data_IF_938475528319
#
_entry.id   IF_938475528319
#
_cell.length_a   1.000
_cell.length_b   1.000
_cell.length_c   1.000
_cell.angle_alpha   90.00
_cell.angle_beta   90.00
_cell.angle_gamma   90.00
#
_symmetry.space_group_name_H-M   'P 1'
#
loop_
_entity.id
_entity.type
_entity.pdbx_description
1 polymer ?
#
# COMPACT_ATOMS: atom_id res chain seq x y z
N UNK A 1 -12.59 4.05 4.49
CA UNK A 1 -12.95 3.83 5.65
C UNK A 1 -14.16 2.74 5.78
N UNK A 2 -15.35 3.29 4.89
CA UNK A 2 -16.39 2.53 5.19
C UNK A 2 -16.56 1.16 4.24
N UNK A 3 -15.94 1.40 2.92
CA UNK A 3 -15.91 0.28 2.46
C UNK A 3 -14.94 -1.26 2.78
N UNK A 4 -14.00 -0.80 3.58
CA UNK A 4 -13.39 -1.93 4.37
C UNK A 4 -13.92 -2.45 5.41
N UNK A 5 -14.59 -1.76 5.84
CA UNK A 5 -15.58 -2.53 8.01
C UNK A 5 -16.61 -3.33 6.97
N UNK A 6 -17.14 -2.53 6.08
CA UNK A 6 -18.31 -3.11 5.05
C UNK A 6 -18.17 -4.60 4.50
N UNK A 7 -16.79 -4.57 3.53
CA UNK A 7 -15.80 -5.66 3.05
C UNK A 7 -15.46 -7.04 3.70
N UNK A 8 -15.19 -6.41 5.20
CA UNK A 8 -14.92 -7.36 6.49
C UNK A 8 -16.16 -7.71 7.19
N UNK A 9 -17.13 -7.13 7.20
CA UNK A 9 -18.15 -7.72 7.63
C UNK A 9 -19.02 -8.94 6.94
N UNK A 10 -19.11 -7.93 5.44
CA UNK A 10 -19.51 -9.05 4.85
C UNK A 10 -18.65 -10.93 4.30
N UNK A 11 -17.18 -10.53 4.21
CA UNK A 11 -16.43 -11.72 4.88
C UNK A 11 -16.54 -12.59 5.79
N UNK A 12 -17.17 -11.83 6.72
CA UNK A 12 -17.36 -13.02 8.26
C UNK A 12 -18.48 -12.94 8.21
N UNK A 13 -19.78 -12.70 7.03
CA UNK A 13 -21.03 -13.52 6.98
C UNK A 13 -20.84 -14.33 5.67
N UNK A 14 -19.84 -14.13 4.91
CA UNK A 14 -20.14 -15.32 3.69
C UNK A 14 -19.37 -16.46 4.17
N UNK A 15 -18.23 -16.41 4.79
CA UNK A 15 -17.61 -17.49 5.25
C UNK A 15 -18.41 -18.49 6.56
N UNK A 16 -19.00 -18.08 7.24
CA UNK A 16 -20.35 -18.82 7.59
C UNK A 16 -21.41 -18.89 6.83
N UNK A 17 -21.79 -19.41 5.89
CA UNK A 17 -22.40 -19.35 4.77
C UNK A 17 -22.31 -20.47 4.10
N UNK A 18 -20.62 -20.37 4.01
CA UNK A 18 -20.57 -21.40 2.91
C UNK A 18 -18.59 -21.45 2.97
N UNK A 19 -18.16 -22.32 2.54
CA UNK A 19 -16.61 -22.15 2.49
C UNK A 19 -16.27 -20.98 1.37
N UNK A 20 -15.12 -20.11 1.86
CA UNK A 20 -14.28 -19.04 1.07
C UNK A 20 -13.09 -19.76 0.52
N UNK A 21 -12.66 -19.32 -0.49
CA UNK A 21 -11.42 -19.70 -1.26
C UNK A 21 -10.23 -19.61 -0.19
N UNK A 22 -10.08 -18.13 0.14
CA UNK A 22 -9.10 -17.24 1.11
C UNK A 22 -9.91 -17.52 2.24
N UNK A 23 -8.62 -18.04 3.26
CA UNK A 23 -8.77 -17.79 4.97
C UNK A 23 -9.37 -16.54 5.40
N UNK A 24 -10.70 -16.30 5.68
CA UNK A 24 -10.53 -14.79 6.58
C UNK A 24 -9.82 -13.91 7.32
N UNK A 25 -8.73 -15.05 8.00
CA UNK A 25 -7.37 -14.40 8.83
C UNK A 25 -6.32 -13.49 7.79
N UNK A 26 -6.17 -14.53 6.79
CA UNK A 26 -4.95 -14.11 5.57
C UNK A 26 -5.49 -12.76 4.69
N UNK A 27 -6.81 -12.55 4.19
CA UNK A 27 -7.72 -11.47 3.66
C UNK A 27 -7.45 -10.43 4.44
N UNK A 28 -7.69 -10.57 5.88
CA UNK A 28 -7.79 -9.40 6.95
C UNK A 28 -6.03 -9.14 7.04
N UNK A 29 -5.18 -9.92 7.11
CA UNK A 29 -3.64 -9.26 7.03
C UNK A 29 -3.27 -8.81 5.64
N UNK A 30 -3.58 -9.55 4.55
CA UNK A 30 -3.18 -8.69 3.63
C UNK A 30 -4.15 -7.48 2.88
N UNK A 31 -5.24 -7.39 3.46
CA UNK A 31 -6.11 -6.57 2.91
C UNK A 31 -5.17 -4.47 2.93
N UNK A 32 -4.41 -4.57 4.18
CA UNK A 32 -3.62 -3.16 4.34
C UNK A 32 -1.93 -3.40 3.85
N UNK A 33 -1.34 -3.24 2.65
CA UNK A 33 -0.03 -3.37 2.18
C UNK A 33 0.98 -3.01 3.47
N UNK A 34 0.51 -2.41 4.32
CA UNK A 34 1.30 -2.64 5.55
C UNK A 34 2.07 -4.15 5.92
N UNK A 35 1.23 -5.10 5.42
CA UNK A 35 1.87 -6.18 5.67
C UNK A 35 3.10 -6.81 4.71
N UNK A 36 3.26 -5.80 3.57
CA UNK A 36 4.70 -5.15 3.13
C UNK A 36 5.99 -5.09 4.12
N UNK A 37 5.62 -4.46 5.21
CA UNK A 37 6.83 -4.24 6.20
C UNK A 37 6.84 -5.24 7.14
N UNK A 38 5.83 -5.92 7.52
CA UNK A 38 6.21 -7.75 8.14
C UNK A 38 7.10 -8.74 7.31
N UNK A 39 6.86 -8.50 5.85
CA UNK A 39 7.53 -8.99 5.02
C UNK A 39 8.59 -9.19 4.62
N UNK A 40 9.24 -7.90 4.42
CA UNK A 40 10.01 -7.09 4.57
C UNK A 40 11.14 -7.51 5.94
N UNK A 41 10.56 -7.60 7.19
CA UNK A 41 11.50 -7.66 9.00
C UNK A 41 11.34 -9.16 8.72
N UNK A 42 10.86 -9.98 8.05
CA UNK A 42 11.23 -11.45 7.95
C UNK A 42 12.36 -11.50 6.98
N UNK A 43 12.67 -10.78 6.22
CA UNK A 43 13.79 -11.09 5.38
C UNK A 43 13.32 -11.50 3.56
N UNK A 44 12.35 -11.44 3.83
CA UNK A 44 11.62 -11.79 2.42
C UNK A 44 11.66 -10.35 1.34
N UNK A 45 11.73 -10.68 0.03
CA UNK A 45 12.15 -10.06 -1.16
C UNK A 45 10.66 -8.98 -0.73
N UNK A 46 10.94 -7.45 -0.71
CA UNK A 46 9.78 -6.54 -0.97
C UNK A 46 10.83 -5.63 -1.77
N UNK A 47 9.36 -4.98 -2.53
CA UNK A 47 9.84 -3.42 -3.05
C UNK A 47 9.95 -2.62 -2.10
N UNK A 48 11.12 -2.08 -1.93
CA UNK A 48 11.32 -0.67 -0.95
C UNK A 48 9.94 -0.04 -0.74
N UNK A 49 9.79 0.36 0.48
CA UNK A 49 8.38 0.92 0.92
C UNK A 49 8.57 2.82 1.90
N UNK A 50 7.81 3.95 1.52
CA UNK A 50 7.86 4.68 2.57
C UNK A 50 6.55 4.59 2.97
N UNK A 51 6.25 4.13 4.40
CA UNK A 51 5.26 4.24 5.12
C UNK A 51 5.33 5.09 5.96
N UNK A 52 4.30 6.29 6.30
CA UNK A 52 4.43 7.18 6.53
C UNK A 52 3.34 7.71 8.05
N UNK A 53 3.69 7.86 9.45
CA UNK A 53 2.34 8.02 10.36
C UNK A 53 1.87 9.98 10.65
N UNK A 54 2.66 10.60 9.81
CA UNK A 54 2.66 11.53 9.59
C UNK A 54 2.47 12.34 8.20
N UNK A 55 2.09 13.51 7.53
CA UNK A 55 2.26 14.13 6.78
C UNK A 55 3.53 14.36 5.74
N UNK A 56 4.55 13.59 5.09
CA UNK A 56 5.58 13.94 4.73
C UNK A 56 5.69 14.25 3.40
N UNK A 57 6.63 14.88 2.92
CA UNK A 57 6.98 15.33 1.64
C UNK A 57 7.26 14.14 0.64
N UNK A 58 6.38 14.48 -0.50
CA UNK A 58 6.97 13.05 -1.14
C UNK A 58 8.07 13.18 -2.01
N UNK A 59 9.01 13.96 -1.71
CA UNK A 59 10.22 14.71 -1.97
C UNK A 59 11.51 13.36 -1.21
N UNK A 60 11.26 12.91 -0.11
CA UNK A 60 11.80 12.13 0.32
C UNK A 60 11.79 10.83 0.05
N UNK A 61 10.67 10.14 -0.04
CA UNK A 61 10.64 9.23 -1.28
C UNK A 61 11.74 8.84 -2.43
N UNK A 62 12.32 10.10 -2.71
CA UNK A 62 13.07 9.87 -3.69
C UNK A 62 14.20 10.03 -3.82
N UNK A 63 14.97 10.68 -2.44
CA UNK A 63 15.99 10.68 -1.23
C UNK A 63 16.37 9.56 -0.63
N UNK A 64 15.40 8.99 -0.40
CA UNK A 64 15.38 7.04 0.45
C UNK A 64 15.77 6.47 -0.65
N UNK A 65 15.07 6.45 -1.91
CA UNK A 65 15.09 4.86 -3.06
C UNK A 65 16.08 5.34 -4.03
N UNK A 66 16.90 6.46 -4.05
CA UNK A 66 17.35 7.22 -4.87
C UNK A 66 17.17 7.04 -6.73
N UNK A 67 15.73 7.17 -6.95
CA UNK A 67 14.93 7.19 -7.91
C UNK A 67 14.55 8.45 -8.73
N UNK A 68 14.29 8.16 -9.82
CA UNK A 68 13.89 9.58 -10.42
C UNK A 68 11.88 9.39 -10.64
N UNK A 69 11.53 8.41 -10.49
CA UNK A 69 10.23 7.84 -10.47
C UNK A 69 9.56 7.15 -9.08
N UNK A 70 8.69 7.97 -8.44
CA UNK A 70 7.81 7.04 -7.90
C UNK A 70 6.40 7.01 -7.90
N UNK A 71 5.65 5.77 -7.32
CA UNK A 71 4.72 5.69 -7.11
C UNK A 71 3.65 5.85 -5.63
N UNK A 72 2.99 6.58 -5.68
CA UNK A 72 2.13 6.99 -4.43
C UNK A 72 1.13 5.73 -4.71
N UNK A 73 0.32 5.20 -3.76
CA UNK A 73 -0.64 4.55 -3.92
C UNK A 73 -1.00 4.32 -2.35
N UNK A 74 -2.67 4.27 -2.28
CA UNK A 74 -3.10 4.44 -0.57
C UNK A 74 -2.54 2.72 0.09
N UNK A 75 -2.57 2.29 1.12
CA UNK A 75 -2.05 1.43 1.71
C UNK A 75 -3.44 0.41 2.19
N UNK A 76 -4.79 0.41 1.99
CA UNK A 76 -5.80 -0.62 1.90
C UNK A 76 -6.38 0.21 0.41
N UNK A 77 -6.40 -0.67 -0.41
CA UNK A 77 -6.84 -0.63 -2.22
C UNK A 77 -6.68 -1.51 -2.66
N UNK A 78 -7.32 -1.76 -4.07
CA UNK A 78 -7.05 -2.71 -4.91
C UNK A 78 -7.33 -2.01 -6.57
N UNK A 79 -6.82 -3.20 -7.46
CA UNK A 79 -7.16 -2.66 -9.01
C UNK A 79 -6.33 -1.71 -9.42
N UNK A 80 -5.30 -0.90 -8.69
CA UNK A 80 -4.52 -0.17 -9.63
C UNK A 80 -5.08 1.80 -8.99
N UNK A 81 -6.50 1.11 -8.14
CA UNK A 81 -7.28 2.64 -7.67
C UNK A 81 -6.05 3.20 -6.71
N UNK A 82 -6.07 4.83 -6.78
CA UNK A 82 -5.92 6.28 -6.07
C UNK A 82 -4.21 5.75 -6.23
N UNK A 83 -3.22 5.12 -7.40
CA UNK A 83 -2.10 5.47 -7.78
C UNK A 83 -1.59 6.51 -8.20
N UNK A 84 -0.75 7.23 -7.84
CA UNK A 84 -0.07 8.18 -8.79
C UNK A 84 1.24 8.19 -8.90
N UNK A 85 1.76 8.21 -10.28
CA UNK A 85 3.39 8.35 -10.51
C UNK A 85 3.87 9.77 -10.53
N UNK A 86 4.80 9.74 -9.69
CA UNK A 86 5.49 11.25 -9.47
C UNK A 86 6.70 10.83 -10.29
N UNK A 87 7.09 12.03 -10.72
CA UNK A 87 8.61 12.29 -10.80
C UNK A 87 8.90 13.55 -10.07
N UNK A 88 10.28 13.82 -9.79
CA UNK A 88 10.88 14.44 -8.68
C UNK A 88 10.48 15.66 -8.66
N UNK A 89 10.22 16.49 -10.06
CA UNK A 89 10.12 17.85 -10.47
C UNK A 89 7.88 17.88 -9.95
N UNK A 90 7.48 16.92 -10.09
CA UNK A 90 5.87 17.05 -9.38
C UNK A 90 5.57 16.59 -8.33
N UNK A 91 6.60 15.87 -7.65
CA UNK A 91 6.80 16.30 -6.21
C UNK A 91 6.69 16.90 -5.10
N UNK A 92 7.16 17.59 -6.07
CA UNK A 92 7.07 19.21 -4.84
C UNK A 92 5.63 19.95 -4.62
N UNK A 93 5.72 19.75 -3.08
CA UNK A 93 4.75 20.56 -2.76
C UNK A 93 3.43 19.21 -2.20
N UNK A 94 3.54 17.85 -2.62
CA UNK A 94 3.17 16.94 -2.57
C UNK A 94 3.06 16.20 -1.04
N UNK A 95 2.24 16.26 -0.79
CA UNK A 95 2.36 15.14 0.63
C UNK A 95 2.01 13.71 0.44
N UNK A 96 2.79 12.63 1.42
CA UNK A 96 2.15 11.33 1.52
C UNK A 96 1.47 11.32 2.99
N UNK A 97 0.27 11.33 3.05
CA UNK A 97 -0.49 11.63 3.69
C UNK A 97 -0.82 9.91 4.78
N UNK A 98 -1.03 9.80 6.01
CA UNK A 98 -1.01 8.88 6.86
C UNK A 98 -1.96 7.72 6.05
N UNK A 99 -1.76 6.64 5.24
CA UNK A 99 -2.93 6.39 4.86
C UNK A 99 -2.38 5.89 3.51
N UNK A 100 -1.56 6.63 2.72
CA UNK A 100 -0.70 6.45 1.35
C UNK A 100 0.63 5.71 1.80
N UNK A 101 1.51 5.43 0.83
CA UNK A 101 2.59 5.01 0.35
C UNK A 101 3.31 5.03 -0.48
N UNK A 102 4.97 5.34 -0.42
CA UNK A 102 5.43 5.77 -1.68
C UNK A 102 6.53 4.11 -2.17
N UNK A 103 6.63 3.89 -3.30
CA UNK A 103 7.42 2.94 -3.86
C UNK A 103 8.34 3.11 -4.88
N UNK A 104 9.61 2.89 -5.30
CA UNK A 104 10.28 3.34 -6.70
C UNK A 104 9.00 2.36 -7.59
N UNK A 105 9.21 3.27 -8.96
CA UNK A 105 9.02 2.57 -10.01
C UNK A 105 10.05 1.44 -10.77
N UNK A 106 9.08 0.38 -10.18
CA UNK A 106 9.52 -0.65 -10.77
C UNK A 106 9.89 -1.07 -12.70
N UNK A 107 10.82 -0.86 -13.44
CA UNK A 107 10.30 -1.41 -14.79
C UNK A 107 9.81 -2.40 -14.95
N UNK A 108 9.10 -2.78 -16.57
CA UNK A 108 9.02 -4.04 -16.62
C UNK A 108 10.00 -5.07 -17.26
N UNK A 109 10.60 -5.71 -16.81
CA UNK A 109 11.48 -6.56 -17.55
C UNK A 109 10.60 -6.73 -18.91
#
# INVERSE_FOLDING_TARGET
MEHEAEFLAFLDRAARLAPVANDPALVRWNLSKRYLQELAAKGLPVIPSLFVDTPTPATAAFDLFGVDEVILKPVVGAGGFGQTRLTRDQAHGVLIAPGQFAQPLVPRS
#
